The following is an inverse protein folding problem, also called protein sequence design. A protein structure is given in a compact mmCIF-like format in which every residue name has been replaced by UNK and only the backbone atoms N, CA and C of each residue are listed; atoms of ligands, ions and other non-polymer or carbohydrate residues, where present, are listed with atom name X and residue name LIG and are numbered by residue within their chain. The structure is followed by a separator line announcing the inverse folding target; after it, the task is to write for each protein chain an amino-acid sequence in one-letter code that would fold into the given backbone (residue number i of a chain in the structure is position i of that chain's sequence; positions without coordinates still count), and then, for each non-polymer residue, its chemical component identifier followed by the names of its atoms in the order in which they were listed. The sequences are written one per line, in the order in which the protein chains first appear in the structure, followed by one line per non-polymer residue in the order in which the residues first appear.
data_IF_730339291437
#
_entry.id   IF_730339291437
#
_cell.length_a   1.000
_cell.length_b   1.000
_cell.length_c   1.000
_cell.angle_alpha   90.00
_cell.angle_beta   90.00
_cell.angle_gamma   90.00
#
_symmetry.space_group_name_H-M   'P 1'
#
loop_
_entity.id
_entity.type
_entity.pdbx_description
1 polymer ?
#
# COMPACT_ATOMS: atom_id res chain seq x y z
N UNK A 1 -5.50 -3.01 9.68
CA UNK A 1 -4.52 -4.07 9.31
C UNK A 1 -5.26 -5.04 8.03
N UNK A 2 -6.37 -6.29 8.45
CA UNK A 2 -6.68 -6.95 7.85
C UNK A 2 -7.28 -6.76 6.61
N UNK A 3 -8.32 -5.45 6.08
CA UNK A 3 -8.55 -4.75 5.21
C UNK A 3 -7.21 -4.17 4.31
N UNK A 4 -6.51 -3.84 4.76
CA UNK A 4 -5.23 -3.44 3.43
C UNK A 4 -4.67 -4.56 3.26
N UNK A 5 -4.54 -5.84 4.20
CA UNK A 5 -3.42 -6.92 3.25
C UNK A 5 -4.71 -7.54 2.27
N UNK A 6 -6.07 -7.36 2.71
CA UNK A 6 -6.83 -8.42 2.14
C UNK A 6 -7.29 -7.13 0.55
N UNK A 7 -7.00 -6.30 0.71
CA UNK A 7 -7.46 -5.10 -0.72
C UNK A 7 -6.30 -5.74 -1.25
N UNK A 8 -4.92 -5.51 -1.06
CA UNK A 8 -3.75 -5.82 -1.71
C UNK A 8 -3.74 -7.03 -2.41
N UNK A 9 -4.40 -8.46 -1.52
CA UNK A 9 -4.16 -9.29 -1.98
C UNK A 9 -5.34 -9.65 -3.10
N UNK A 10 -6.60 -8.73 -3.13
CA UNK A 10 -7.62 -8.89 -4.13
C UNK A 10 -6.87 -7.49 -5.43
N UNK A 11 -6.10 -6.60 -5.63
CA UNK A 11 -5.23 -6.15 -6.34
C UNK A 11 -4.48 -7.29 -7.31
N UNK A 12 -3.39 -7.70 -6.14
CA UNK A 12 -2.53 -8.88 -6.81
C UNK A 12 -3.10 -10.24 -7.85
N UNK A 13 -4.46 -10.51 -7.49
CA UNK A 13 -5.37 -11.57 -7.88
C UNK A 13 -5.81 -11.04 -9.53
N UNK A 14 -6.41 -9.42 -9.58
CA UNK A 14 -6.84 -9.06 -10.20
C UNK A 14 -5.77 -8.78 -11.32
N UNK A 15 -4.61 -8.02 -10.94
CA UNK A 15 -3.30 -8.03 -11.66
C UNK A 15 -3.20 -9.21 -12.33
N UNK A 16 -2.68 -10.01 -12.04
CA UNK A 16 -2.70 -11.82 -12.32
C UNK A 16 -3.45 -12.14 -13.39
N UNK A 17 -4.99 -12.02 -12.86
CA UNK A 17 -5.71 -12.62 -14.05
C UNK A 17 -6.48 -11.35 -15.19
N UNK A 18 -5.19 -11.02 -15.01
CA UNK A 18 -4.66 -9.66 -16.51
C UNK A 18 -6.42 -8.43 -16.77
N UNK A 19 -6.90 -8.20 -15.66
CA UNK A 19 -7.74 -7.49 -15.14
C UNK A 19 -7.42 -5.63 -16.26
N UNK A 20 -8.36 -5.57 -16.62
CA UNK A 20 -8.15 -4.13 -16.99
C UNK A 20 -7.54 -2.96 -16.84
N UNK A 21 -6.71 -1.87 -16.61
CA UNK A 21 -6.10 -1.04 -16.27
C UNK A 21 -7.59 -0.15 -15.70
N UNK A 22 -8.45 0.03 -15.54
CA UNK A 22 -9.44 0.77 -15.28
C UNK A 22 -9.93 0.20 -13.73
N UNK A 23 -9.58 -1.15 -14.19
CA UNK A 23 -10.10 -2.27 -12.80
C UNK A 23 -8.74 -2.41 -11.58
N UNK A 24 -7.63 -1.94 -12.21
CA UNK A 24 -6.31 -2.33 -11.34
C UNK A 24 -6.24 -0.56 -10.82
N UNK A 25 -6.62 0.25 -11.49
CA UNK A 25 -6.38 1.66 -10.80
C UNK A 25 -7.28 2.24 -9.91
N UNK A 26 -8.75 1.97 -9.77
CA UNK A 26 -9.27 1.69 -8.83
C UNK A 26 -9.18 0.68 -7.68
N UNK A 27 -9.04 -0.50 -7.83
CA UNK A 27 -8.20 -1.14 -6.56
C UNK A 27 -7.22 -0.26 -5.82
N UNK A 28 -6.22 0.70 -6.52
CA UNK A 28 -5.26 1.29 -6.06
C UNK A 28 -5.88 2.74 -5.23
N UNK A 29 -6.35 3.03 -6.05
CA UNK A 29 -7.55 3.82 -5.17
C UNK A 29 -8.53 3.89 -4.35
N UNK A 30 -9.03 2.36 -4.02
CA UNK A 30 -9.29 2.23 -2.73
C UNK A 30 -8.39 1.65 -1.80
N UNK A 31 -7.49 1.32 -2.20
CA UNK A 31 -6.15 1.19 -1.12
C UNK A 31 -5.82 2.26 -0.53
N UNK A 32 -5.48 3.13 -1.14
CA UNK A 32 -5.24 4.81 -1.17
C UNK A 32 -5.91 5.44 0.28
N UNK A 33 -7.45 5.26 -0.24
CA UNK A 33 -8.30 5.86 0.94
C UNK A 33 -8.37 5.03 1.98
N UNK A 34 -8.03 3.27 2.14
CA UNK A 34 -7.95 2.37 3.38
C UNK A 34 -6.47 2.71 3.92
N UNK A 35 -5.17 3.03 3.10
CA UNK A 35 -4.55 3.65 4.08
C UNK A 35 -4.17 5.18 4.78
N UNK A 36 -5.23 5.77 4.18
CA UNK A 36 -5.26 7.19 4.71
C UNK A 36 -6.20 6.85 6.10
N UNK A 37 -7.49 6.11 5.84
CA UNK A 37 -7.97 6.12 7.19
C UNK A 37 -7.82 5.34 7.79
N UNK A 38 -6.87 4.41 7.86
CA UNK A 38 -5.74 3.15 8.74
C UNK A 38 -4.74 4.86 9.23
N UNK A 39 -4.05 5.28 8.57
CA UNK A 39 -2.80 6.22 9.07
C UNK A 39 -3.34 7.57 9.98
N UNK A 40 -4.59 7.92 9.11
CA UNK A 40 -5.43 9.16 10.12
C UNK A 40 -5.82 8.77 11.36
N UNK A 41 -6.80 7.62 11.26
CA UNK A 41 -7.86 7.10 12.00
C UNK A 41 -7.33 6.24 13.25
N UNK A 42 -6.38 5.53 13.03
CA UNK A 42 -5.78 4.37 13.73
C UNK A 42 -4.05 4.83 14.42
N UNK A 43 -3.52 5.05 13.09
CA UNK A 43 -1.58 4.72 13.52
C UNK A 43 -2.12 5.91 14.56
N UNK A 44 -1.77 7.20 13.46
CA UNK A 44 -1.01 8.18 14.23
C UNK A 44 -1.85 8.51 15.65
N UNK A 45 -2.87 7.87 16.07
CA UNK A 45 -3.15 8.03 17.80
C UNK A 45 -1.96 7.29 18.45
N UNK A 46 -1.80 6.16 18.17
CA UNK A 46 -0.90 4.80 18.71
C UNK A 46 0.45 5.25 19.34
N UNK A 47 0.87 5.26 20.11
CA UNK A 47 1.94 5.73 21.21
C UNK A 47 3.14 4.94 20.07
N UNK A 48 4.18 5.19 20.23
CA UNK A 48 5.22 5.14 19.09
C UNK A 48 5.55 3.73 19.27
N UNK A 49 6.24 3.37 20.14
CA UNK A 49 6.41 1.67 20.06
C UNK A 49 5.44 0.80 19.40
N UNK A 50 4.23 1.04 19.95
CA UNK A 50 2.98 0.59 19.48
C UNK A 50 2.69 0.60 17.71
N UNK A 51 2.75 1.75 17.43
CA UNK A 51 2.71 2.20 16.15
C UNK A 51 4.28 1.66 15.37
N UNK A 52 5.03 1.14 15.60
CA UNK A 52 6.23 0.57 15.40
C UNK A 52 6.09 -1.19 15.41
N UNK A 53 5.61 -1.45 16.28
CA UNK A 53 4.75 -2.86 16.04
C UNK A 53 4.05 -2.91 15.30
N UNK A 54 3.17 -2.74 14.78
CA UNK A 54 1.78 -2.41 13.76
C UNK A 54 2.28 -2.35 12.45
N UNK A 55 3.50 -1.59 12.59
CA UNK A 55 4.27 -1.42 10.90
C UNK A 55 4.76 -2.62 10.42
N UNK A 56 5.70 -3.20 11.77
CA UNK A 56 6.40 -5.09 11.91
C UNK A 56 4.90 -5.85 11.32
N UNK A 57 4.48 -5.87 12.24
CA UNK A 57 3.16 -7.01 11.56
C UNK A 57 2.47 -6.76 10.49
N UNK A 58 2.04 -5.38 10.20
CA UNK A 58 1.92 -5.22 8.70
C UNK A 58 2.79 -5.48 7.65
N UNK A 59 4.19 -5.41 7.35
CA UNK A 59 4.83 -5.69 6.46
C UNK A 59 4.76 -7.49 6.86
N UNK A 60 5.40 -8.15 7.91
CA UNK A 60 5.23 -9.77 7.88
C UNK A 60 3.88 -10.22 7.18
N UNK A 61 2.95 -9.66 7.32
CA UNK A 61 1.62 -10.00 6.58
C UNK A 61 1.25 -9.85 4.89
N UNK A 62 2.21 -8.53 4.79
CA UNK A 62 1.91 -8.52 3.54
C UNK A 62 3.38 -9.18 2.57
N UNK A 63 4.11 -9.50 3.16
CA UNK A 63 5.11 -10.41 2.73
C UNK A 63 4.45 -11.73 2.72
N UNK A 64 3.78 -12.54 3.67
CA UNK A 64 2.63 -13.97 3.74
C UNK A 64 2.03 -13.63 2.16
N UNK A 65 1.36 -12.85 2.09
CA UNK A 65 0.37 -12.23 1.55
C UNK A 65 1.40 -12.93 -0.24
N UNK A 66 2.54 -11.86 -0.59
CA UNK A 66 2.79 -11.73 -1.64
C UNK A 66 3.87 -12.96 -1.88
N UNK A 67 3.84 -14.15 -0.90
CA UNK A 67 4.48 -15.60 -1.33
C UNK A 67 3.10 -16.44 -1.29
N UNK A 68 1.98 -16.31 -0.86
CA UNK A 68 0.50 -16.90 -1.27
C UNK A 68 0.44 -17.27 -3.22
N UNK A 69 1.16 -15.92 -4.18
CA UNK A 69 0.94 -15.17 -5.40
C UNK A 69 2.71 -16.33 -6.02
N UNK A 70 3.36 -16.88 -5.04
CA UNK A 70 4.73 -16.39 -5.27
C UNK A 70 5.25 -17.92 -6.88
N UNK A 71 4.37 -18.65 -6.98
CA UNK A 71 4.47 -20.01 -8.21
C UNK A 71 3.25 -18.93 -9.55
N UNK A 72 3.08 -18.15 -9.48
CA UNK A 72 1.75 -17.73 -10.37
C UNK A 72 2.33 -16.29 -11.06
N UNK A 73 3.85 -16.19 -10.57
CA UNK A 73 3.89 -14.34 -10.61
C UNK A 73 5.30 -14.93 -12.07
N UNK A 74 5.25 -14.01 -12.96
CA UNK A 74 6.85 -14.02 -13.69
C UNK A 74 7.21 -12.90 -12.67
N UNK A 75 8.81 -13.06 -13.01
CA UNK A 75 9.73 -11.93 -12.49
C UNK A 75 9.53 -10.59 -12.34
N UNK A 76 8.83 -10.13 -13.31
CA UNK A 76 7.99 -8.51 -13.71
C UNK A 76 7.01 -8.61 -12.31
N UNK A 77 6.23 -9.18 -11.80
CA UNK A 77 5.11 -9.63 -11.19
C UNK A 77 5.80 -9.76 -9.52
N UNK A 78 6.70 -10.08 -9.89
CA UNK A 78 7.44 -10.22 -8.63
C UNK A 78 8.03 -8.82 -8.18
N UNK A 79 8.69 -8.49 -9.11
CA UNK A 79 9.10 -6.75 -8.84
C UNK A 79 8.24 -5.98 -8.38
N UNK A 80 7.02 -6.07 -9.59
CA UNK A 80 6.00 -5.28 -8.62
C UNK A 80 5.17 -5.19 -7.63
N UNK A 81 5.00 -6.82 -7.19
CA UNK A 81 4.49 -6.91 -5.75
C UNK A 81 5.34 -5.75 -4.43
N UNK A 82 6.72 -6.61 -4.66
CA UNK A 82 7.99 -6.12 -4.17
C UNK A 82 7.72 -4.18 -4.02
N UNK A 83 7.61 -3.88 -4.93
CA UNK A 83 7.46 -2.47 -4.83
C UNK A 83 6.31 -2.04 -3.99
N UNK A 84 4.96 -2.72 -4.79
CA UNK A 84 3.69 -2.07 -3.81
C UNK A 84 3.66 -2.38 -2.11
N UNK A 85 4.96 -3.32 -1.93
CA UNK A 85 4.87 -3.76 -0.30
C UNK A 85 5.86 -2.44 0.17
N UNK A 86 6.98 -2.28 -0.66
CA UNK A 86 7.92 -0.69 -0.08
C UNK A 86 6.93 0.22 0.20
N UNK A 87 6.15 0.26 -0.65
CA UNK A 87 5.25 1.68 -0.97
C UNK A 87 4.66 2.12 0.19
N UNK A 88 4.22 0.78 0.93
CA UNK A 88 3.00 0.89 1.65
C UNK A 88 3.38 0.72 3.20
N UNK A 89 4.62 0.15 3.17
CA UNK A 89 5.44 -0.03 4.25
C UNK A 89 5.84 1.51 5.14
N UNK A 90 6.50 2.10 3.83
CA UNK A 90 7.44 3.29 4.01
C UNK A 90 6.11 4.74 4.37
N UNK A 91 4.84 4.16 3.80
CA UNK A 91 3.88 5.17 4.08
C UNK A 91 3.77 5.45 5.92
N UNK A 92 4.30 4.35 6.59
CA UNK A 92 3.45 4.17 7.90
C UNK A 92 4.99 4.61 8.54
N UNK A 93 6.52 4.45 7.56
CA UNK A 93 7.53 4.90 8.53
C UNK A 93 8.06 6.26 8.27
N UNK A 94 7.03 7.00 7.44
CA UNK A 94 6.73 8.49 7.06
C UNK A 94 6.06 9.19 8.64
N UNK A 95 4.93 8.51 8.71
CA UNK A 95 4.09 8.54 9.53
C UNK A 95 4.84 8.54 11.21
N UNK A 96 5.57 7.35 11.28
CA UNK A 96 6.19 7.22 12.73
C UNK A 96 7.31 8.57 12.80
N UNK A 97 7.93 8.77 11.68
CA UNK A 97 9.11 10.03 11.80
C UNK A 97 8.43 11.63 12.10
N UNK A 98 7.06 11.38 10.87
CA UNK A 98 6.34 12.73 11.82
C UNK A 98 5.74 12.77 13.51
N UNK A 99 5.64 11.53 14.05
CA UNK A 99 5.57 11.58 15.05
C UNK A 99 6.56 11.30 16.10
N UNK A 100 8.39 11.15 15.68
CA UNK A 100 9.04 11.28 16.50
C UNK A 100 9.43 12.75 16.51
N UNK A 101 9.19 13.54 15.58
CA UNK A 101 9.57 15.39 15.67
C UNK A 101 8.70 16.19 15.72
N UNK A 102 6.75 15.37 16.27
CA UNK A 102 6.22 16.14 16.77
C UNK A 102 5.10 15.29 17.59
N UNK A 103 5.55 15.25 18.92
CA UNK A 103 5.16 13.51 19.29
C UNK A 103 3.73 14.47 20.26
N UNK A 104 3.43 15.29 20.78
CA UNK A 104 2.41 15.77 21.43
C UNK A 104 1.16 16.25 20.55
N UNK A 105 1.42 17.00 19.16
CA UNK A 105 0.73 17.74 18.16
C UNK A 105 0.18 16.82 16.91
N UNK A 106 -0.87 16.43 17.65
CA UNK A 106 -1.57 15.04 16.67
C UNK A 106 -2.22 15.78 15.77
N UNK A 107 -2.65 17.19 15.65
CA UNK A 107 -2.97 17.77 14.43
C UNK A 107 -2.28 18.24 13.49
N UNK A 108 -1.22 18.48 13.80
CA UNK A 108 0.21 19.03 12.87
C UNK A 108 0.74 17.34 12.48
N UNK A 109 0.45 16.42 12.97
CA UNK A 109 0.80 14.88 12.87
C UNK A 109 -0.31 14.69 11.17
N UNK A 110 -0.69 15.20 11.49
CA UNK A 110 -2.46 14.77 10.75
C UNK A 110 -2.59 15.34 9.35
N UNK A 111 -1.95 16.82 9.92
CA UNK A 111 -1.71 17.68 8.61
C UNK A 111 -0.38 17.35 7.56
N UNK A 112 0.21 17.03 7.79
CA UNK A 112 1.78 16.60 7.43
C UNK A 112 1.73 15.21 6.81
N UNK A 113 0.94 14.37 7.36
CA UNK A 113 0.59 13.10 6.97
C UNK A 113 -0.06 12.87 5.41
N UNK A 114 -1.29 13.66 5.33
CA UNK A 114 -1.48 13.88 3.85
C UNK A 114 -1.07 14.22 2.68
N UNK A 115 0.27 14.56 2.93
CA UNK A 115 1.57 15.25 1.95
C UNK A 115 2.36 13.48 1.83
N UNK A 116 2.21 12.38 2.34
CA UNK A 116 2.93 11.26 2.51
C UNK A 116 2.62 10.60 0.79
N UNK A 117 3.27 10.65 0.09
CA UNK A 117 3.77 9.93 -1.13
C UNK A 117 3.08 9.21 -1.81
N UNK A 118 2.75 8.23 -0.75
CA UNK A 118 1.92 7.15 -1.64
C UNK A 118 0.16 7.41 -1.48
N UNK A 119 -0.01 8.25 -0.88
CA UNK A 119 -1.38 8.96 -0.47
C UNK A 119 -1.85 9.53 -1.81
N UNK A 120 -1.23 10.05 -2.21
CA UNK A 120 -1.29 11.08 -3.37
C UNK A 120 -1.79 10.34 -4.87
N UNK A 121 -2.57 11.01 -5.33
CA UNK A 121 -3.00 10.56 -6.94
C UNK A 121 -1.82 10.31 -8.04
N UNK A 122 -1.23 9.25 -7.90
CA UNK A 122 0.20 8.70 -8.93
C UNK A 122 -0.82 7.42 -9.90
N UNK A 123 -0.54 7.42 -10.98
CA UNK A 123 -0.34 6.43 -11.51
C UNK A 123 0.81 5.34 -11.48
N UNK A 124 0.83 4.38 -10.75
CA UNK A 124 2.14 3.36 -10.31
C UNK A 124 2.21 2.37 -11.73
N UNK A 125 2.17 3.01 -13.10
CA UNK A 125 2.34 2.15 -14.28
C UNK A 125 1.74 0.99 -14.62
N UNK A 126 0.39 1.79 -14.74
CA UNK A 126 -0.49 0.45 -15.20
C UNK A 126 -0.29 0.70 -16.58
N UNK A 127 0.53 -0.74 -17.17
CA UNK A 127 0.59 -0.56 -18.47
C UNK A 127 -0.36 -0.39 -19.23
N UNK A 128 -0.67 0.43 -19.99
CA UNK A 128 -1.54 0.34 -21.50
C UNK A 128 -1.92 -0.86 -21.85
N UNK A 129 -3.09 -1.87 -22.11
CA UNK A 129 -2.89 -2.92 -22.87
C UNK A 129 -2.47 -3.02 -23.91
N UNK A 130 -1.67 -4.04 -23.94
CA UNK A 130 -0.89 -4.36 -25.61
C UNK A 130 -1.90 -5.00 -26.33
N UNK A 131 -1.96 -3.92 -27.68
CA UNK A 131 -3.02 -4.12 -28.61
C UNK A 131 -2.57 -6.04 -29.04
N UNK A 132 -3.36 -6.66 -29.05
CA UNK A 132 -3.82 -8.04 -29.24
C UNK A 132 -3.41 -8.01 -31.20
N UNK A 133 -2.23 -8.70 -30.98
CA UNK A 133 -1.73 -8.99 -32.16
C UNK A 133 -3.02 -10.87 -33.04
N UNK A 134 -4.05 -9.80 -33.48
CA UNK A 134 -4.59 -10.55 -34.63
C UNK A 134 -3.77 -11.32 -35.44
N UNK A 135 -3.01 -12.61 -35.21
CA UNK A 135 -2.64 -13.05 -36.70
C UNK A 135 -3.53 -15.06 -36.42
#
# INVERSE_FOLDING_TARGET
MNRIVGQVRGYWRSRLGGEDVAVLSEAIRQLRVLLQETLSGAFLALPLPQAREFRFALNDELFNACNEFKDQCAMEDHHHHSYCVKEIIACFEWAEQIKEEIPEDILTQRILAVDIPILRPFDYGVKRPRPVKKR
#
